data_IF_491447896572
#
_entry.id   IF_491447896572
#
_cell.length_a   1.000
_cell.length_b   1.000
_cell.length_c   1.000
_cell.angle_alpha   90.00
_cell.angle_beta   90.00
_cell.angle_gamma   90.00
#
_symmetry.space_group_name_H-M   'P 1'
#
loop_
_entity.id
_entity.type
_entity.pdbx_description
1 polymer ?
#
# COMPACT_ATOMS: atom_id res chain seq x y z
N UNK A 1 -0.05 -34.10 15.42
CA UNK A 1 1.67 -34.06 14.74
C UNK A 1 1.29 -32.08 14.80
N UNK A 2 0.85 -31.47 15.60
CA UNK A 2 0.90 -29.77 15.51
C UNK A 2 1.66 -29.32 16.73
N UNK A 3 2.78 -29.72 17.32
CA UNK A 3 2.68 -29.69 18.71
C UNK A 3 3.92 -28.91 18.34
N UNK A 4 4.95 -28.44 17.26
CA UNK A 4 6.41 -28.60 17.57
C UNK A 4 6.23 -27.40 16.06
N UNK A 5 5.29 -26.19 15.91
CA UNK A 5 5.74 -25.02 15.45
C UNK A 5 6.07 -23.82 16.37
N UNK A 6 7.13 -23.95 16.73
CA UNK A 6 7.77 -22.57 16.93
C UNK A 6 7.42 -21.39 16.66
N UNK A 7 6.41 -20.71 17.16
CA UNK A 7 5.98 -19.21 16.72
C UNK A 7 6.65 -18.45 17.05
N UNK A 8 8.09 -18.58 17.54
CA UNK A 8 9.46 -17.57 18.04
C UNK A 8 10.26 -17.90 17.31
N UNK A 9 10.15 -18.52 16.15
CA UNK A 9 11.44 -18.88 14.87
C UNK A 9 10.51 -18.68 13.43
N UNK A 10 11.10 -17.42 12.83
CA UNK A 10 10.66 -16.97 11.52
C UNK A 10 11.01 -17.68 10.25
N UNK A 11 11.39 -19.14 10.77
CA UNK A 11 11.72 -19.83 9.52
C UNK A 11 10.69 -20.82 9.66
N UNK A 12 9.76 -21.15 10.74
CA UNK A 12 8.81 -22.33 10.37
C UNK A 12 7.25 -21.41 10.61
N UNK A 13 7.20 -20.91 9.14
CA UNK A 13 5.87 -20.32 8.63
C UNK A 13 4.83 -22.18 9.13
N UNK A 14 3.14 -22.06 9.35
CA UNK A 14 3.06 -23.63 9.11
C UNK A 14 2.34 -23.93 8.07
N UNK A 15 3.10 -22.89 6.92
CA UNK A 15 3.51 -23.49 5.40
C UNK A 15 4.73 -23.46 4.82
N UNK A 16 4.93 -24.49 3.66
CA UNK A 16 6.37 -24.30 3.05
C UNK A 16 6.60 -22.43 2.69
N UNK A 17 8.16 -21.94 2.52
CA UNK A 17 7.86 -21.00 1.89
C UNK A 17 7.96 -20.96 0.03
N UNK A 18 7.71 -19.97 -0.24
CA UNK A 18 7.42 -19.91 -2.22
C UNK A 18 8.80 -19.37 -2.27
N UNK A 19 9.81 -20.22 -3.66
CA UNK A 19 10.57 -19.61 -3.94
C UNK A 19 10.54 -19.95 -5.47
N UNK A 20 11.92 -18.87 -5.92
CA UNK A 20 11.73 -18.18 -7.47
C UNK A 20 12.70 -19.13 -8.10
N UNK A 21 12.54 -20.60 -7.90
CA UNK A 21 13.39 -21.66 -8.56
C UNK A 21 12.67 -22.05 -9.41
N UNK A 22 11.57 -22.83 -9.24
CA UNK A 22 10.85 -23.44 -10.52
C UNK A 22 10.47 -23.09 -11.24
N UNK A 23 11.17 -22.76 -12.25
CA UNK A 23 10.40 -22.71 -13.64
C UNK A 23 8.78 -22.48 -13.88
N UNK A 24 7.93 -21.62 -14.75
CA UNK A 24 6.91 -22.07 -14.91
C UNK A 24 5.62 -21.71 -13.41
N UNK A 25 6.55 -21.07 -12.32
CA UNK A 25 5.75 -20.82 -11.05
C UNK A 25 5.07 -19.15 -11.40
N UNK A 26 4.54 -18.65 -9.89
CA UNK A 26 4.36 -17.39 -10.19
C UNK A 26 5.92 -16.59 -9.73
N UNK A 27 5.92 -16.83 -9.00
CA UNK A 27 7.10 -16.56 -8.13
C UNK A 27 8.50 -16.90 -8.67
N UNK A 28 8.92 -17.37 -9.61
CA UNK A 28 9.97 -17.50 -11.23
C UNK A 28 9.64 -16.32 -12.03
N UNK A 29 8.28 -16.47 -12.34
CA UNK A 29 7.90 -15.75 -13.39
C UNK A 29 7.90 -14.35 -13.13
N UNK A 30 7.47 -13.81 -11.66
CA UNK A 30 8.09 -12.92 -10.88
C UNK A 30 9.29 -12.11 -10.62
N UNK A 31 10.60 -13.17 -10.29
CA UNK A 31 11.93 -12.41 -10.93
C UNK A 31 12.71 -12.62 -11.57
N UNK A 32 11.94 -13.56 -12.89
CA UNK A 32 12.73 -13.19 -14.35
C UNK A 32 12.29 -12.47 -14.80
N UNK A 33 11.16 -12.19 -14.97
CA UNK A 33 10.52 -10.81 -15.69
C UNK A 33 9.82 -9.13 -14.95
N UNK A 34 9.78 -9.57 -14.00
CA UNK A 34 8.69 -8.61 -13.13
C UNK A 34 9.87 -7.64 -12.77
N UNK A 35 10.52 -8.32 -11.47
CA UNK A 35 11.81 -7.77 -10.80
C UNK A 35 12.42 -6.80 -12.02
N UNK A 36 12.91 -7.46 -12.95
CA UNK A 36 14.03 -6.54 -13.95
C UNK A 36 13.19 -5.29 -14.94
N UNK A 37 12.21 -5.89 -14.88
CA UNK A 37 11.29 -4.78 -15.56
C UNK A 37 11.10 -3.01 -14.44
N UNK A 38 10.40 -3.59 -13.08
CA UNK A 38 10.73 -2.92 -12.12
C UNK A 38 12.01 -2.29 -11.94
N UNK A 39 13.02 -2.67 -12.28
CA UNK A 39 14.46 -2.02 -12.14
C UNK A 39 14.40 -0.98 -13.63
N UNK A 40 14.55 -1.70 -14.18
CA UNK A 40 14.27 -0.27 -15.78
C UNK A 40 13.43 0.52 -15.73
N UNK A 41 11.71 0.35 -14.93
CA UNK A 41 11.24 1.55 -14.99
C UNK A 41 11.66 2.62 -13.89
N UNK A 42 13.07 1.93 -13.23
CA UNK A 42 13.25 3.07 -11.76
C UNK A 42 14.10 3.70 -12.79
N UNK A 43 15.22 3.11 -13.37
CA UNK A 43 16.19 3.99 -14.07
C UNK A 43 15.58 4.71 -15.38
N UNK A 44 13.78 4.38 -15.92
CA UNK A 44 13.58 5.35 -16.90
C UNK A 44 12.92 6.51 -16.50
N UNK A 45 12.54 6.63 -14.88
CA UNK A 45 12.18 7.53 -13.98
C UNK A 45 12.77 8.29 -13.59
N UNK A 46 14.05 7.54 -12.90
CA UNK A 46 15.42 8.93 -12.46
C UNK A 46 16.28 9.50 -14.16
N UNK A 47 16.04 9.01 -15.25
CA UNK A 47 16.25 9.33 -16.51
C UNK A 47 15.16 10.67 -16.90
N UNK A 48 14.53 10.42 -17.25
CA UNK A 48 13.22 11.35 -16.97
C UNK A 48 13.26 12.49 -16.47
N UNK A 49 13.37 12.37 -15.44
CA UNK A 49 13.62 13.53 -14.20
C UNK A 49 14.55 14.84 -14.21
N UNK A 50 15.86 14.47 -15.35
CA UNK A 50 16.50 14.87 -15.39
C UNK A 50 16.77 16.16 -16.93
N UNK A 51 15.62 15.85 -17.44
CA UNK A 51 15.32 16.79 -18.44
C UNK A 51 16.43 16.92 -19.60
N UNK A 52 16.64 18.25 -19.76
CA UNK A 52 17.48 18.37 -20.79
C UNK A 52 19.30 18.27 -20.59
N UNK A 53 19.64 17.96 -18.61
CA UNK A 53 20.89 17.69 -18.50
C UNK A 53 21.22 18.86 -17.71
N UNK A 54 20.90 19.85 -17.64
CA UNK A 54 21.01 21.22 -17.00
C UNK A 54 20.88 21.11 -15.21
N UNK A 55 20.40 19.97 -14.93
CA UNK A 55 20.23 19.81 -13.41
C UNK A 55 21.47 19.37 -12.82
N UNK A 56 21.81 20.29 -11.51
CA UNK A 56 22.65 19.83 -10.79
C UNK A 56 22.75 18.25 -10.31
N UNK A 57 22.00 17.86 -9.72
CA UNK A 57 21.69 16.40 -10.01
C UNK A 57 22.87 14.96 -10.89
N UNK A 58 22.59 15.75 -12.08
CA UNK A 58 22.68 14.80 -13.04
C UNK A 58 24.08 13.92 -12.84
N UNK A 59 24.89 14.61 -12.30
CA UNK A 59 26.14 13.39 -11.41
C UNK A 59 25.56 12.26 -10.85
N UNK A 60 24.71 12.46 -9.93
CA UNK A 60 24.46 11.23 -8.54
C UNK A 60 23.31 10.79 -9.24
N UNK A 61 22.12 11.15 -10.50
CA UNK A 61 21.54 10.66 -11.36
C UNK A 61 22.47 9.59 -12.06
N UNK A 62 23.66 9.80 -12.73
CA UNK A 62 24.29 8.71 -13.32
C UNK A 62 24.46 7.34 -12.79
N UNK A 63 24.97 7.80 -11.47
CA UNK A 63 25.78 6.87 -10.56
C UNK A 63 24.38 6.17 -10.08
N UNK A 64 23.15 6.38 -9.67
CA UNK A 64 22.12 6.12 -9.33
C UNK A 64 21.70 5.21 -10.55
N UNK A 65 22.00 5.45 -11.58
CA UNK A 65 21.23 4.17 -12.99
C UNK A 65 22.03 3.10 -13.22
N UNK A 66 23.39 3.51 -12.90
CA UNK A 66 24.79 2.36 -13.11
C UNK A 66 23.86 1.20 -11.65
N UNK A 67 23.80 2.16 -10.23
CA UNK A 67 24.01 1.28 -9.43
C UNK A 67 22.39 0.25 -9.47
N UNK A 68 21.40 1.08 -10.23
CA UNK A 68 19.85 -0.27 -10.43
C UNK A 68 20.42 -0.81 -11.23
N UNK A 69 20.72 -0.54 -12.35
CA UNK A 69 21.90 -1.43 -13.36
C UNK A 69 22.11 -3.07 -13.47
N UNK A 70 23.01 -2.57 -11.87
CA UNK A 70 23.96 -3.11 -11.18
C UNK A 70 23.05 -4.15 -10.51
N UNK A 71 22.25 -4.17 -9.97
CA UNK A 71 20.83 -4.63 -9.20
C UNK A 71 19.89 -5.82 -10.21
N UNK A 72 19.76 -4.85 -11.27
CA UNK A 72 19.13 -5.88 -12.16
C UNK A 72 19.49 -6.49 -12.99
N UNK A 73 21.08 -6.60 -12.66
CA UNK A 73 22.22 -7.82 -13.82
C UNK A 73 22.50 -8.83 -12.45
N UNK A 74 22.72 -8.62 -10.82
CA UNK A 74 22.21 -9.13 -10.10
C UNK A 74 21.04 -10.02 -9.75
N UNK A 75 19.75 -9.49 -10.00
CA UNK A 75 19.13 -10.58 -10.17
C UNK A 75 18.81 -11.45 -11.10
N UNK A 76 19.05 -10.94 -12.78
CA UNK A 76 18.74 -11.68 -13.72
C UNK A 76 19.97 -12.95 -13.88
N UNK A 77 20.99 -12.39 -13.17
CA UNK A 77 21.96 -13.59 -12.67
C UNK A 77 21.91 -14.72 -11.45
N UNK A 78 21.28 -14.41 -10.66
CA UNK A 78 20.36 -15.47 -9.53
C UNK A 78 21.93 -15.26 -8.75
N UNK A 79 22.27 -13.36 -8.34
CA UNK A 79 23.78 -13.57 -7.60
C UNK A 79 23.37 -13.66 -6.29
N UNK A 80 24.13 -13.79 -5.36
CA UNK A 80 23.92 -14.11 -4.24
C UNK A 80 23.88 -12.45 -3.25
N UNK A 81 22.82 -12.61 -2.71
CA UNK A 81 22.03 -11.40 -1.92
C UNK A 81 23.23 -10.84 -0.91
N UNK A 82 24.00 -9.58 -0.88
CA UNK A 82 25.22 -8.85 -0.60
C UNK A 82 24.65 -8.35 1.12
N UNK A 83 25.61 -8.08 1.80
CA UNK A 83 24.92 -7.45 2.96
C UNK A 83 24.64 -5.84 2.57
N UNK A 84 23.86 -5.01 3.40
CA UNK A 84 23.25 -4.22 3.14
C UNK A 84 24.36 -3.04 3.32
N UNK A 85 24.81 -2.07 2.51
CA UNK A 85 25.80 -0.86 3.15
C UNK A 85 25.16 -0.02 4.22
N UNK A 86 26.30 0.66 4.71
CA UNK A 86 25.69 1.79 5.74
C UNK A 86 24.84 2.95 4.91
N UNK A 87 24.09 3.04 4.74
CA UNK A 87 22.80 4.24 3.81
C UNK A 87 22.74 5.28 5.14
N UNK A 88 23.02 5.32 6.25
CA UNK A 88 21.93 6.06 7.28
C UNK A 88 20.88 5.47 7.82
N UNK A 89 20.06 4.63 6.93
CA UNK A 89 18.51 4.16 7.76
C UNK A 89 19.30 3.15 9.04
N UNK A 90 18.56 3.57 9.97
CA UNK A 90 18.33 2.66 11.27
C UNK A 90 17.87 1.22 10.79
N UNK A 91 17.55 0.48 9.62
CA UNK A 91 17.21 -0.94 9.35
C UNK A 91 18.20 -1.62 9.15
N UNK A 92 19.46 -1.15 8.64
CA UNK A 92 20.74 -1.99 7.74
C UNK A 92 20.95 -2.86 9.13
N UNK A 93 20.90 -2.67 10.05
CA UNK A 93 21.79 -3.69 11.34
C UNK A 93 20.57 -4.69 10.93
N UNK A 94 19.35 -4.46 11.18
CA UNK A 94 18.31 -5.61 10.73
C UNK A 94 18.62 -6.72 9.69
N UNK A 95 18.62 -6.22 8.55
CA UNK A 95 18.52 -6.71 7.57
C UNK A 95 19.90 -7.23 7.45
N UNK A 96 20.98 -6.46 7.62
CA UNK A 96 22.31 -7.61 8.06
C UNK A 96 22.13 -8.98 9.00
N UNK A 97 21.55 -8.62 10.47
CA UNK A 97 21.43 -9.73 11.17
C UNK A 97 20.75 -11.12 10.53
N UNK A 98 19.51 -10.90 9.84
CA UNK A 98 18.65 -11.71 8.83
C UNK A 98 19.40 -12.24 7.90
N UNK A 99 20.21 -11.87 7.47
CA UNK A 99 21.02 -12.06 6.08
C UNK A 99 22.38 -13.09 6.86
N UNK A 100 22.73 -12.53 7.95
CA UNK A 100 23.83 -13.61 8.61
C UNK A 100 23.62 -14.72 9.31
N UNK A 101 22.11 -14.76 9.80
CA UNK A 101 21.53 -15.86 10.89
C UNK A 101 20.93 -16.71 9.92
N UNK A 102 20.16 -16.52 8.60
CA UNK A 102 19.23 -17.71 8.28
C UNK A 102 19.87 -18.04 7.48
N UNK A 103 21.36 -17.68 6.34
CA UNK A 103 21.70 -18.54 5.70
C UNK A 103 23.58 -18.34 5.98
N UNK A 104 23.93 -19.98 6.53
CA UNK A 104 25.41 -20.01 6.94
C UNK A 104 26.25 -20.14 6.01
N UNK A 105 25.89 -20.46 4.35
CA UNK A 105 26.27 -20.85 3.17
C UNK A 105 25.70 -19.44 2.56
N UNK A 106 26.79 -18.37 1.61
CA UNK A 106 26.65 -17.41 0.99
C UNK A 106 25.77 -17.95 -0.22
N UNK A 107 26.15 -19.35 -0.45
CA UNK A 107 26.08 -19.86 -2.35
C UNK A 107 24.49 -20.37 -2.06
N UNK A 108 23.71 -20.21 -0.65
CA UNK A 108 22.69 -20.68 -0.34
C UNK A 108 21.59 -19.28 -0.10
N UNK A 109 22.38 -18.16 -0.66
CA UNK A 109 21.55 -16.63 -0.19
C UNK A 109 21.74 -15.76 -1.80
N UNK A 110 21.29 -16.70 -3.21
CA UNK A 110 20.44 -16.00 -3.78
C UNK A 110 18.95 -15.27 -4.09
N UNK A 111 19.02 -14.42 -5.20
CA UNK A 111 17.07 -14.46 -5.36
C UNK A 111 16.42 -15.32 -5.58
N UNK A 112 16.93 -16.26 -6.10
CA UNK A 112 16.21 -17.76 -6.61
C UNK A 112 16.65 -18.72 -5.27
N UNK A 113 17.08 -18.58 -4.46
CA UNK A 113 16.83 -19.57 -3.15
C UNK A 113 16.33 -18.92 -2.08
N UNK A 114 16.48 -18.26 -2.14
CA UNK A 114 15.56 -17.28 -0.71
C UNK A 114 14.21 -17.00 -1.05
N UNK A 115 13.98 -17.57 0.27
CA UNK A 115 12.17 -17.72 0.00
C UNK A 115 11.80 -15.72 -0.40
N UNK A 116 10.63 -16.25 -1.45
CA UNK A 116 9.76 -15.22 -2.35
C UNK A 116 10.17 -13.51 -1.46
N UNK A 117 9.33 -13.96 -0.34
CA UNK A 117 9.17 -12.67 0.36
C UNK A 117 9.72 -11.83 0.81
N UNK A 118 11.15 -12.80 1.34
CA UNK A 118 12.47 -12.45 1.62
C UNK A 118 13.13 -11.43 0.44
N UNK A 119 13.22 -12.43 -0.54
CA UNK A 119 14.19 -11.40 -1.73
C UNK A 119 13.33 -10.79 -2.86
N UNK A 120 11.84 -10.34 -2.46
CA UNK A 120 11.29 -9.41 -2.91
C UNK A 120 11.29 -7.90 -1.95
N UNK A 121 11.06 -8.27 -1.27
CA UNK A 121 11.39 -6.98 0.31
C UNK A 121 13.15 -6.85 0.42
N UNK A 122 14.07 -7.53 -0.25
CA UNK A 122 15.70 -7.34 -0.29
C UNK A 122 15.66 -6.72 -1.61
N UNK A 123 14.84 -6.84 -2.42
CA UNK A 123 14.95 -6.13 -3.90
C UNK A 123 14.56 -4.48 -3.73
N UNK A 124 13.50 -4.24 -3.26
CA UNK A 124 12.99 -2.96 -2.55
C UNK A 124 14.01 -1.88 -1.63
N UNK A 125 14.64 -3.16 -0.57
CA UNK A 125 15.50 -2.54 0.39
C UNK A 125 16.85 -1.95 -0.49
N UNK A 126 17.37 -2.88 -1.47
CA UNK A 126 18.07 -2.39 -1.92
C UNK A 126 18.47 -1.35 -3.45
N UNK A 127 17.10 -0.99 -3.73
CA UNK A 127 16.50 0.10 -4.32
C UNK A 127 16.66 1.44 -3.69
N UNK A 128 16.12 1.28 -2.07
CA UNK A 128 15.78 2.55 -1.07
C UNK A 128 17.92 2.72 -0.96
N UNK A 129 18.32 1.58 -0.67
CA UNK A 129 19.95 1.95 -0.31
C UNK A 129 20.60 2.56 -1.56
N UNK A 130 20.20 2.48 -2.81
CA UNK A 130 20.99 3.24 -3.78
C UNK A 130 20.44 4.55 -3.75
N UNK A 131 19.52 4.77 -3.11
CA UNK A 131 18.82 6.17 -2.80
C UNK A 131 18.95 6.82 -1.91
N UNK A 132 18.98 6.56 -0.56
CA UNK A 132 19.37 6.89 0.48
C UNK A 132 20.72 7.03 0.71
N UNK A 133 22.04 6.22 0.48
CA UNK A 133 23.14 6.67 0.12
C UNK A 133 23.31 8.19 -0.74
N UNK A 134 22.35 8.85 -0.96
CA UNK A 134 22.45 10.16 -1.69
C UNK A 134 21.72 11.27 -1.32
N UNK A 135 21.13 11.26 0.45
CA UNK A 135 20.94 12.13 1.47
C UNK A 135 21.55 13.61 0.76
N UNK A 136 20.82 14.41 1.39
CA UNK A 136 21.47 15.30 0.78
C UNK A 136 20.81 16.49 1.71
N UNK A 137 20.93 17.09 2.69
CA UNK A 137 20.24 18.72 3.66
C UNK A 137 19.94 19.70 2.53
N UNK A 138 20.51 20.10 1.66
CA UNK A 138 19.72 20.64 0.30
C UNK A 138 18.29 19.38 -0.09
N UNK A 139 17.29 19.72 -0.29
CA UNK A 139 15.93 19.53 -0.83
C UNK A 139 16.35 19.44 -2.41
N UNK A 140 17.01 20.29 -3.09
CA UNK A 140 17.60 20.74 -4.28
C UNK A 140 17.93 19.54 -5.01
N UNK A 141 19.04 18.86 -4.08
CA UNK A 141 19.84 18.23 -4.49
C UNK A 141 19.52 16.54 -3.24
N UNK A 142 18.63 16.38 -2.84
CA UNK A 142 18.25 15.28 -2.05
C UNK A 142 17.77 14.32 -3.19
N UNK A 143 18.44 12.83 -3.20
CA UNK A 143 17.77 11.71 -3.99
C UNK A 143 17.60 10.80 -2.61
N UNK A 144 18.33 11.34 -1.54
CA UNK A 144 17.70 10.60 -0.49
C UNK A 144 16.14 10.21 -0.13
N UNK A 145 15.78 11.11 -0.13
CA UNK A 145 13.82 11.35 -0.41
C UNK A 145 13.60 11.25 -1.66
N UNK A 146 13.96 10.89 -2.59
CA UNK A 146 13.46 10.48 -4.06
C UNK A 146 12.49 9.36 -4.29
N UNK A 147 11.31 9.51 -4.66
CA UNK A 147 10.20 7.87 -4.66
C UNK A 147 10.50 8.03 -6.55
N UNK A 148 11.01 6.71 -6.76
CA UNK A 148 10.97 6.09 -8.42
C UNK A 148 10.09 5.69 -8.96
N UNK A 149 8.53 5.76 -7.68
CA UNK A 149 7.23 5.50 -8.57
C UNK A 149 6.54 6.56 -8.51
N UNK A 150 6.51 7.39 -7.89
CA UNK A 150 5.80 8.92 -7.10
C UNK A 150 4.80 9.14 -8.76
N UNK A 151 5.56 9.00 -9.75
CA UNK A 151 4.92 9.56 -11.17
C UNK A 151 3.95 8.78 -11.54
N UNK A 152 4.24 7.49 -11.19
CA UNK A 152 3.40 6.47 -11.76
C UNK A 152 1.73 6.78 -10.77
N UNK A 153 2.49 6.50 -9.50
CA UNK A 153 0.99 6.93 -8.48
C UNK A 153 0.03 8.12 -8.70
N UNK A 154 0.76 9.35 -9.05
CA UNK A 154 -0.07 10.71 -9.37
C UNK A 154 -0.57 10.26 -10.53
N UNK A 155 -0.03 10.15 -11.72
CA UNK A 155 -1.34 9.47 -12.67
C UNK A 155 -2.02 8.40 -12.83
N UNK A 156 -2.08 7.45 -11.90
CA UNK A 156 -3.15 6.61 -11.51
C UNK A 156 -3.78 7.36 -10.80
N UNK A 157 -3.51 8.68 -9.80
CA UNK A 157 -4.33 9.23 -8.72
C UNK A 157 -5.47 10.30 -10.07
N UNK A 158 -4.83 10.98 -10.87
CA UNK A 158 -5.25 11.70 -11.52
C UNK A 158 -6.60 11.19 -12.59
N UNK A 159 -6.35 9.63 -13.24
CA UNK A 159 -7.35 8.90 -13.78
C UNK A 159 -8.26 8.66 -12.76
N UNK A 160 -7.98 8.65 -11.72
CA UNK A 160 -9.27 7.98 -11.07
C UNK A 160 -10.13 9.39 -10.59
N UNK A 161 -9.75 10.55 -10.48
CA UNK A 161 -10.43 11.89 -10.42
C UNK A 161 -12.04 11.68 -10.63
N UNK A 162 -12.86 11.43 -11.63
CA UNK A 162 -13.77 11.54 -12.45
C UNK A 162 -14.60 9.95 -11.67
N UNK A 163 -14.05 8.78 -11.58
CA UNK A 163 -14.72 7.52 -10.84
C UNK A 163 -14.96 7.90 -9.50
N UNK A 164 -13.95 8.73 -8.91
CA UNK A 164 -14.13 8.56 -7.58
C UNK A 164 -15.11 10.32 -7.10
N UNK A 165 -14.99 10.87 -7.63
CA UNK A 165 -16.07 12.07 -7.60
C UNK A 165 -17.63 11.29 -8.03
N UNK A 166 -17.75 10.51 -8.39
CA UNK A 166 -19.03 10.05 -8.66
C UNK A 166 -19.38 9.04 -7.07
N UNK A 167 -18.29 8.41 -6.42
CA UNK A 167 -18.47 7.60 -5.54
C UNK A 167 -18.91 8.46 -4.13
N UNK A 168 -17.86 9.76 -4.28
CA UNK A 168 -18.20 10.63 -3.18
C UNK A 168 -19.54 11.75 -3.19
N UNK A 169 -20.33 11.68 -4.30
CA UNK A 169 -21.93 12.02 -4.90
C UNK A 169 -22.94 10.80 -4.13
N UNK A 170 -22.40 10.02 -4.57
CA UNK A 170 -23.36 9.36 -3.74
C UNK A 170 -23.05 8.47 -2.08
N UNK A 171 -21.91 9.09 -1.99
CA UNK A 171 -21.43 8.85 -0.11
C UNK A 171 -22.06 9.66 0.43
N UNK A 172 -22.14 10.97 0.06
CA UNK A 172 -22.73 12.24 0.19
C UNK A 172 -24.27 12.01 0.64
N UNK A 173 -25.04 11.83 -0.84
CA UNK A 173 -26.06 11.54 -0.88
C UNK A 173 -27.06 10.42 0.01
N UNK A 174 -26.24 9.26 0.59
CA UNK A 174 -26.71 8.11 1.38
C UNK A 174 -26.32 9.02 2.60
N UNK A 175 -25.31 9.76 3.03
CA UNK A 175 -25.31 10.12 4.12
C UNK A 175 -26.50 10.51 5.18
N UNK A 176 -26.79 11.65 3.85
CA UNK A 176 -27.81 12.42 4.01
C UNK A 176 -29.60 12.49 3.76
N UNK A 177 -29.53 10.80 3.65
CA UNK A 177 -30.83 10.47 3.55
C UNK A 177 -30.99 9.46 5.03
N UNK A 178 -29.40 8.91 5.02
CA UNK A 178 -29.66 8.34 6.43
C UNK A 178 -29.97 9.01 8.16
N UNK A 179 -31.07 9.23 8.63
CA UNK A 179 -31.39 9.42 9.94
C UNK A 179 -30.52 8.68 10.78
N UNK A 180 -29.50 9.44 11.40
CA UNK A 180 -28.24 8.76 12.28
C UNK A 180 -28.46 6.92 12.99
N UNK A 181 -29.83 7.02 13.14
CA UNK A 181 -29.66 5.45 13.53
C UNK A 181 -30.54 4.35 12.77
N UNK A 182 -30.46 4.47 11.21
CA UNK A 182 -30.32 3.60 10.42
C UNK A 182 -29.40 2.43 9.54
N UNK A 183 -29.46 1.48 11.09
CA UNK A 183 -28.41 0.72 11.15
C UNK A 183 -28.54 -0.28 9.85
N UNK A 184 -29.20 -0.76 9.17
CA UNK A 184 -29.90 -1.49 8.00
C UNK A 184 -29.34 -0.74 6.46
N UNK A 185 -29.34 0.75 6.69
CA UNK A 185 -29.32 1.22 5.22
C UNK A 185 -27.31 1.39 5.90
N UNK A 186 -26.45 1.59 6.59
CA UNK A 186 -25.63 1.70 6.76
C UNK A 186 -24.86 0.79 6.40
N UNK A 187 -25.44 -0.89 6.96
CA UNK A 187 -24.80 -2.26 6.36
C UNK A 187 -24.63 -1.96 5.02
N UNK A 188 -25.81 -1.79 4.34
CA UNK A 188 -25.90 -1.79 2.94
C UNK A 188 -24.35 -0.96 1.86
N UNK A 189 -24.39 0.30 2.15
CA UNK A 189 -23.67 1.25 2.35
C UNK A 189 -21.88 0.86 2.59
N UNK A 190 -21.70 0.34 3.76
CA UNK A 190 -20.56 -0.30 3.93
C UNK A 190 -19.73 -1.44 3.26
N UNK A 191 -21.04 -2.13 3.32
CA UNK A 191 -20.78 -3.81 2.09
C UNK A 191 -20.53 -2.74 0.64
N UNK A 192 -20.89 -1.96 0.31
CA UNK A 192 -20.14 -1.21 -1.44
C UNK A 192 -19.00 -0.49 -1.18
N UNK A 193 -18.86 0.01 0.39
CA UNK A 193 -17.58 0.75 -0.02
C UNK A 193 -16.48 -0.28 0.23
N UNK A 194 -16.88 -1.15 1.02
CA UNK A 194 -15.92 -2.62 1.56
C UNK A 194 -15.54 -3.18 0.34
N UNK A 195 -16.82 -3.19 -0.75
CA UNK A 195 -16.67 -4.06 -1.97
C UNK A 195 -15.54 -3.10 -3.17
N UNK A 196 -15.53 -1.64 -2.74
CA UNK A 196 -14.99 -0.93 -3.77
C UNK A 196 -13.82 -0.86 -3.31
N UNK A 197 -13.12 -1.00 -1.99
CA UNK A 197 -11.85 -0.87 -1.14
C UNK A 197 -11.22 -2.14 -1.70
N UNK A 198 -12.25 -2.97 -1.97
CA UNK A 198 -11.76 -4.52 -1.99
C UNK A 198 -10.72 -4.79 -3.94
N UNK A 199 -12.02 -4.20 -4.33
CA UNK A 199 -11.42 -4.15 -6.11
C UNK A 199 -10.73 -2.90 -6.59
N UNK A 200 -10.09 -1.75 -5.75
CA UNK A 200 -9.71 -0.37 -5.90
C UNK A 200 -8.65 -1.12 -6.98
N UNK A 201 -8.00 -1.51 -6.89
CA UNK A 201 -6.88 -2.37 -7.60
C UNK A 201 -7.14 -2.83 -9.07
N UNK A 202 -9.05 -3.12 -9.72
CA UNK A 202 -9.44 -3.41 -10.75
C UNK A 202 -10.11 -2.98 -11.28
N UNK A 203 -11.07 -2.29 -10.47
CA UNK A 203 -12.18 -1.56 -11.08
C UNK A 203 -11.79 -0.26 -11.21
N UNK A 204 -10.64 0.40 -11.38
CA UNK A 204 -10.32 1.57 -12.45
C UNK A 204 -10.03 1.34 -14.00
N UNK A 205 -9.91 0.31 -13.65
CA UNK A 205 -9.49 -0.37 -15.50
C UNK A 205 -10.61 -0.53 -16.24
N UNK A 206 -12.12 -0.96 -15.60
CA UNK A 206 -13.63 -1.03 -16.07
C UNK A 206 -13.98 0.27 -16.11
N UNK A 207 -14.06 1.11 -15.28
CA UNK A 207 -14.79 2.34 -15.14
C UNK A 207 -14.48 3.17 -16.58
N UNK A 208 -13.05 3.38 -16.82
CA UNK A 208 -13.10 4.05 -17.98
C UNK A 208 -13.67 3.75 -19.32
N UNK A 209 -14.49 2.43 -19.68
CA UNK A 209 -14.93 1.85 -20.79
C UNK A 209 -16.26 2.25 -21.19
N UNK A 210 -17.05 3.30 -20.50
CA UNK A 210 -18.39 3.43 -21.15
C UNK A 210 -18.95 5.08 -20.53
N UNK A 211 -18.96 5.99 -21.66
CA UNK A 211 -19.44 7.24 -21.45
C UNK A 211 -21.15 7.33 -21.67
N UNK A 212 -21.59 7.54 -20.68
CA UNK A 212 -22.45 8.25 -20.00
C UNK A 212 -23.27 8.51 -18.68
N UNK A 213 -24.00 9.35 -17.62
CA UNK A 213 -23.96 9.76 -16.65
C UNK A 213 -24.84 8.61 -16.04
N UNK A 214 -25.81 8.31 -16.59
CA UNK A 214 -26.93 7.72 -16.39
C UNK A 214 -26.58 5.78 -16.94
N UNK A 215 -25.56 5.88 -17.70
CA UNK A 215 -25.54 4.12 -18.06
C UNK A 215 -24.13 3.66 -16.79
N UNK A 216 -23.42 4.42 -16.64
CA UNK A 216 -22.78 4.49 -15.46
C UNK A 216 -22.90 3.72 -14.17
N UNK A 217 -24.22 4.30 -13.30
CA UNK A 217 -25.01 3.51 -12.25
C UNK A 217 -25.58 2.22 -12.61
N UNK A 218 -25.97 1.67 -13.16
CA UNK A 218 -26.54 0.14 -13.99
C UNK A 218 -25.01 -0.56 -14.37
N UNK A 219 -24.21 0.19 -14.80
CA UNK A 219 -22.81 -0.84 -15.19
C UNK A 219 -22.03 -0.63 -14.27
N UNK A 220 -22.15 0.04 -13.22
CA UNK A 220 -21.07 -0.10 -12.25
C UNK A 220 -21.37 -1.12 -10.78
N UNK A 221 -22.66 -1.04 -10.85
CA UNK A 221 -23.84 -2.24 -10.29
C UNK A 221 -23.86 -3.65 -10.51
N UNK A 222 -24.13 -3.67 -11.36
CA UNK A 222 -23.58 -4.71 -12.32
C UNK A 222 -22.37 -5.60 -12.76
N UNK A 223 -21.63 -4.51 -12.65
CA UNK A 223 -20.13 -4.71 -12.73
C UNK A 223 -19.56 -5.14 -11.08
N UNK A 224 -20.15 -4.50 -9.56
CA UNK A 224 -20.55 -5.11 -8.44
C UNK A 224 -20.49 -6.40 -8.31
N UNK A 225 -21.61 -6.57 -8.87
CA UNK A 225 -22.41 -7.66 -8.38
C UNK A 225 -21.38 -9.43 -9.26
N UNK A 226 -20.78 -8.88 -10.44
CA UNK A 226 -19.87 -9.74 -10.96
C UNK A 226 -18.76 -10.28 -10.33
N UNK A 227 -18.03 -9.00 -9.27
CA UNK A 227 -17.30 -8.79 -8.86
C UNK A 227 -17.32 -9.99 -7.70
N UNK A 228 -18.71 -9.68 -6.99
CA UNK A 228 -18.86 -10.11 -5.37
C UNK A 228 -18.73 -11.59 -6.01
N UNK A 229 -19.63 -11.84 -7.08
CA UNK A 229 -19.35 -13.27 -7.55
C UNK A 229 -18.03 -14.41 -7.13
N UNK A 230 -16.73 -13.30 -7.66
CA UNK A 230 -15.68 -13.97 -7.38
C UNK A 230 -14.75 -13.58 -5.81
N UNK A 231 -15.29 -13.64 -4.65
CA UNK A 231 -15.11 -13.65 -3.77
C UNK A 231 -15.00 -14.99 -3.56
N UNK A 232 -14.39 -15.92 -3.04
CA UNK A 232 -14.00 -17.35 -2.43
C UNK A 232 -14.48 -17.12 -0.74
N UNK A 233 -14.48 -15.90 -0.17
CA UNK A 233 -14.69 -16.08 1.41
C UNK A 233 -15.06 -14.91 1.89
N UNK A 234 -16.24 -14.16 2.18
CA UNK A 234 -17.21 -13.43 2.33
C UNK A 234 -17.42 -13.47 4.12
N UNK A 235 -16.28 -12.23 4.73
CA UNK A 235 -16.69 -12.28 6.26
C UNK A 235 -17.09 -11.13 6.83
N UNK A 236 -17.27 -10.23 5.64
CA UNK A 236 -17.93 -8.47 5.83
C UNK A 236 -19.07 -8.12 6.26
N UNK A 237 -19.94 -9.39 6.09
CA UNK A 237 -21.04 -9.57 7.59
C UNK A 237 -20.74 -9.65 8.92
N UNK A 238 -19.72 -10.53 9.02
CA UNK A 238 -19.13 -10.65 10.84
C UNK A 238 -18.12 -9.04 10.87
N UNK A 239 -17.40 -8.97 9.84
CA UNK A 239 -16.94 -7.92 10.28
C UNK A 239 -18.17 -6.33 10.99
N UNK A 240 -18.67 -6.39 9.73
CA UNK A 240 -19.91 -5.44 10.34
C UNK A 240 -20.77 -5.31 11.49
N UNK A 241 -20.86 -6.77 11.82
CA UNK A 241 -21.42 -7.15 13.53
C UNK A 241 -20.41 -6.62 15.06
N UNK A 242 -19.46 -6.93 14.23
CA UNK A 242 -17.82 -6.61 15.27
C UNK A 242 -17.99 -4.83 15.22
N UNK A 243 -17.69 -4.53 13.99
CA UNK A 243 -17.98 -2.87 14.47
C UNK A 243 -19.21 -2.29 15.50
N UNK A 244 -20.38 -3.24 15.01
CA UNK A 244 -21.69 -2.41 15.98
C UNK A 244 -21.65 -2.88 17.04
N UNK A 245 -20.99 -4.14 17.62
CA UNK A 245 -21.10 -4.65 18.98
C UNK A 245 -19.90 -3.94 19.79
N UNK A 246 -18.90 -3.17 19.27
CA UNK A 246 -17.72 -2.35 19.73
C UNK A 246 -18.54 -1.20 20.13
N UNK A 247 -17.57 -1.10 21.95
CA UNK A 247 -17.96 0.53 22.42
C UNK A 247 -17.46 1.26 21.93
N UNK A 248 -18.71 2.30 22.27
CA UNK A 248 -18.58 3.56 21.70
C UNK A 248 -16.83 4.48 21.73
N UNK A 249 -16.20 5.39 20.92
CA UNK A 249 -14.98 5.72 21.42
C UNK A 249 -13.70 4.69 21.00
N UNK A 250 -13.87 3.45 19.59
CA UNK A 250 -13.13 2.92 19.22
C UNK A 250 -12.37 3.42 18.16
N UNK A 251 -11.21 2.94 17.40
CA UNK A 251 -10.11 3.44 16.82
C UNK A 251 -10.54 1.94 15.33
N UNK A 252 -10.60 1.98 14.38
CA UNK A 252 -10.18 1.36 13.48
C UNK A 252 -9.24 1.32 13.18
N UNK A 253 -7.95 0.24 12.46
CA UNK A 253 -6.67 0.54 11.62
C UNK A 253 -6.95 -0.26 10.40
N UNK A 254 -6.54 0.66 9.43
CA UNK A 254 -6.19 0.18 7.93
C UNK A 254 -5.13 0.43 7.36
N UNK A 255 -4.73 -1.05 7.59
CA UNK A 255 -3.37 -1.73 6.57
C UNK A 255 -3.30 -0.97 4.90
N UNK A 256 -3.01 -0.42 5.08
CA UNK A 256 -2.81 0.59 3.90
C UNK A 256 -2.15 -0.36 2.24
N UNK A 257 -2.69 -0.86 1.18
CA UNK A 257 -1.59 -0.70 0.11
C UNK A 257 -1.16 -0.09 -1.18
N UNK A 258 -2.16 0.32 -1.68
CA UNK A 258 -1.64 1.14 -3.21
C UNK A 258 -2.62 2.24 -2.85
N UNK A 259 -1.50 3.18 -3.70
CA UNK A 259 -1.83 4.89 -3.87
C UNK A 259 -2.73 4.82 -4.75
N UNK A 260 -3.24 5.67 -5.64
CA UNK A 260 -4.24 5.96 -6.54
C UNK A 260 -5.86 5.54 -6.09
N UNK A 261 -6.46 4.88 -6.74
CA UNK A 261 -7.60 4.78 -6.61
C UNK A 261 -8.23 3.90 -5.74
N UNK A 262 -7.31 2.85 -4.97
CA UNK A 262 -7.67 1.84 -3.63
C UNK A 262 -7.48 2.58 -2.42
N UNK A 263 -6.40 3.78 -2.61
CA UNK A 263 -6.08 4.28 -1.64
C UNK A 263 -7.42 5.24 -1.59
N UNK A 264 -8.14 5.76 -2.50
CA UNK A 264 -9.18 6.94 -2.50
C UNK A 264 -10.64 5.82 -1.97
N UNK A 265 -10.82 4.56 -2.35
CA UNK A 265 -11.68 3.67 -1.76
C UNK A 265 -11.65 3.32 -0.65
N UNK A 266 -10.34 3.35 -0.01
CA UNK A 266 -9.98 3.24 1.35
C UNK A 266 -10.51 4.31 2.19
N UNK A 267 -9.76 5.36 1.65
CA UNK A 267 -10.59 6.88 2.28
C UNK A 267 -11.85 7.31 2.39
N UNK A 268 -12.61 6.42 1.20
CA UNK A 268 -13.97 6.85 1.28
C UNK A 268 -14.54 5.65 2.59
N UNK A 269 -13.98 4.78 2.32
CA UNK A 269 -14.81 3.62 3.29
C UNK A 269 -13.96 4.14 4.86
N UNK A 270 -13.43 4.83 5.54
CA UNK A 270 -12.79 5.48 6.38
C UNK A 270 -13.81 6.99 7.00
N UNK A 271 -14.11 7.48 5.92
CA UNK A 271 -14.85 8.89 6.24
C UNK A 271 -16.67 7.92 6.21
N UNK A 272 -16.86 7.15 5.40
CA UNK A 272 -18.26 6.59 5.72
C UNK A 272 -18.10 6.18 7.68
N UNK A 273 -17.32 4.95 7.98
CA UNK A 273 -16.67 5.01 9.25
C UNK A 273 -17.62 5.88 10.63
N UNK A 274 -16.04 6.84 9.78
CA UNK A 274 -16.20 8.17 11.11
C UNK A 274 -17.79 9.12 11.23
N UNK A 275 -18.37 9.40 9.57
CA UNK A 275 -19.55 10.07 9.37
C UNK A 275 -20.51 9.46 10.32
N UNK A 276 -20.85 8.01 10.19
CA UNK A 276 -21.65 7.46 10.99
C UNK A 276 -21.77 6.88 12.09
N UNK A 277 -20.61 7.28 12.91
CA UNK A 277 -20.25 7.14 14.34
C UNK A 277 -20.33 5.53 14.54
N UNK A 278 -19.67 5.09 13.43
CA UNK A 278 -19.36 3.05 13.73
C UNK A 278 -18.11 3.33 14.51
N UNK A 279 -17.11 4.04 14.26
CA UNK A 279 -16.06 4.41 15.41
C UNK A 279 -15.84 5.90 15.30
N UNK A 280 -14.32 6.01 16.07
CA UNK A 280 -14.45 7.59 16.61
C UNK A 280 -12.97 8.18 16.21
N UNK A 281 -12.16 6.70 15.43
CA UNK A 281 -11.18 7.59 15.04
C UNK A 281 -10.46 6.13 13.94
N UNK A 282 -9.93 6.64 12.86
CA UNK A 282 -9.36 5.71 12.28
C UNK A 282 -7.62 6.29 12.32
N UNK A 283 -7.05 5.05 12.00
CA UNK A 283 -5.49 4.44 11.93
C UNK A 283 -5.00 3.81 10.71
N UNK A 284 -4.81 5.02 9.48
CA UNK A 284 -3.32 4.15 8.42
C UNK A 284 -2.30 3.58 8.70
N UNK A 285 -2.04 3.24 7.96
CA UNK A 285 -0.50 2.18 8.37
C UNK A 285 -0.62 1.78 6.78
N UNK A 286 0.79 2.55 6.68
CA UNK A 286 1.01 2.81 5.13
C UNK A 286 2.92 2.37 5.19
N UNK A 287 3.65 3.07 4.51
CA UNK A 287 5.00 1.98 4.36
C UNK A 287 6.02 3.14 4.67
N UNK A 288 6.89 2.68 4.99
CA UNK A 288 8.16 4.07 5.48
C UNK A 288 8.86 4.65 4.47
N UNK A 289 8.84 3.48 3.37
CA UNK A 289 9.63 3.90 2.27
C UNK A 289 9.18 3.77 0.78
N UNK A 290 9.48 4.55 -0.80
CA UNK A 290 9.30 3.72 -1.73
C UNK A 290 8.84 2.16 -1.86
N UNK A 291 8.10 1.64 -1.91
CA UNK A 291 7.89 0.22 -1.59
C UNK A 291 6.77 -0.57 -2.24
N UNK A 292 6.82 -1.69 -2.70
CA UNK A 292 6.23 -2.75 -4.34
C UNK A 292 5.93 -1.60 -4.74
N UNK A 293 6.25 -1.24 -5.91
CA UNK A 293 5.69 0.17 -6.70
C UNK A 293 4.68 1.17 -6.32
N UNK A 294 3.45 0.43 -5.99
CA UNK A 294 2.65 1.18 -5.60
C UNK A 294 2.00 1.62 -4.37
N UNK A 295 2.60 0.88 -3.19
CA UNK A 295 2.29 0.98 -1.93
C UNK A 295 2.11 2.47 -1.54
N UNK A 296 1.27 2.61 -0.48
CA UNK A 296 1.09 3.80 0.14
C UNK A 296 2.08 4.26 1.01
N UNK A 297 3.14 5.40 1.08
CA UNK A 297 3.80 6.38 1.83
C UNK A 297 2.80 7.55 2.28
N UNK A 298 3.52 7.75 3.28
CA UNK A 298 3.08 9.00 3.83
C UNK A 298 2.60 10.11 2.88
N UNK A 299 3.91 10.22 2.07
CA UNK A 299 3.97 11.04 1.11
C UNK A 299 2.31 11.07 0.04
N UNK A 300 2.32 9.83 -0.48
CA UNK A 300 1.03 9.54 -1.39
C UNK A 300 -0.29 10.11 -0.30
N UNK A 301 -0.54 9.43 0.81
CA UNK A 301 -1.60 9.68 1.56
C UNK A 301 -1.71 11.67 1.77
N UNK A 302 -0.66 12.03 2.20
CA UNK A 302 -0.78 13.66 2.08
C UNK A 302 -0.87 13.84 0.90
N UNK A 303 -0.27 14.05 -0.38
CA UNK A 303 -0.51 13.97 -2.08
C UNK A 303 -1.70 14.04 -2.32
N UNK A 304 -2.60 12.49 -1.65
CA UNK A 304 -3.70 12.78 -2.65
C UNK A 304 -4.86 13.37 -1.69
N UNK A 305 -4.50 13.63 -0.59
CA UNK A 305 -5.53 14.66 0.03
C UNK A 305 -5.51 16.06 -0.71
N UNK A 306 -3.96 16.65 -0.46
CA UNK A 306 -4.26 17.40 -0.84
C UNK A 306 -4.19 17.84 -2.34
N UNK A 307 -4.45 16.85 -3.35
CA UNK A 307 -4.65 16.94 -5.12
C UNK A 307 -6.63 17.50 -4.72
N UNK A 308 -6.96 16.21 -4.04
CA UNK A 308 -8.44 16.55 -3.86
C UNK A 308 -8.87 18.42 -3.25
N UNK A 309 -7.92 18.84 -2.77
CA UNK A 309 -8.63 19.93 -1.90
C UNK A 309 -7.68 21.15 -2.63
N UNK A 310 -7.40 20.74 -3.66
CA UNK A 310 -7.09 21.44 -4.44
C UNK A 310 -7.03 21.64 -5.93
N UNK A 311 -8.49 21.09 -6.17
CA UNK A 311 -9.07 21.00 -7.42
C UNK A 311 -10.02 22.24 -7.14
N UNK A 312 -10.05 23.28 -7.79
CA UNK A 312 -10.91 24.36 -7.45
C UNK A 312 -12.09 24.69 -8.12
N UNK A 313 -12.76 24.61 -6.70
CA UNK A 313 -14.23 24.86 -6.56
C UNK A 313 -14.70 26.02 -7.20
N UNK A 314 -14.00 26.44 -8.12
CA UNK A 314 -15.28 27.80 -9.00
C UNK A 314 -14.68 26.84 -10.75
N UNK A 315 -13.87 26.14 -10.69
CA UNK A 315 -13.82 25.44 -12.27
C UNK A 315 -14.61 24.81 -12.52
N UNK A 316 -15.79 24.50 -13.73
CA UNK A 316 -16.41 24.13 -14.60
C UNK A 316 -16.61 22.55 -14.05
N UNK A 317 -15.06 21.60 -13.75
CA UNK A 317 -15.08 20.77 -13.06
C UNK A 317 -15.25 20.04 -11.60
N UNK A 318 -15.37 21.24 -10.93
CA UNK A 318 -15.52 21.02 -9.89
C UNK A 318 -17.03 20.59 -9.46
N UNK A 319 -16.43 19.58 -8.08
CA UNK A 319 -17.68 18.35 -7.95
C UNK A 319 -17.70 19.33 -6.00
N UNK A 320 -18.97 19.19 -5.84
CA UNK A 320 -19.22 19.86 -4.45
C UNK A 320 -18.94 18.78 -3.83
N UNK A 321 -19.32 17.59 -3.86
CA UNK A 321 -19.33 16.57 -2.81
C UNK A 321 -17.59 16.31 -2.83
N UNK A 322 -16.70 15.89 -3.97
CA UNK A 322 -15.33 16.32 -3.75
C UNK A 322 -14.51 17.61 -2.62
N UNK A 323 -15.21 18.63 -2.90
CA UNK A 323 -14.84 19.66 -1.92
C UNK A 323 -15.20 19.58 -0.51
N UNK A 324 -16.04 19.19 -0.68
CA UNK A 324 -16.93 18.65 0.79
C UNK A 324 -15.83 17.71 1.48
N UNK A 325 -15.86 16.39 1.10
CA UNK A 325 -14.95 15.12 1.84
C UNK A 325 -13.51 15.43 1.88
N UNK A 326 -12.77 16.59 0.49
CA UNK A 326 -11.73 16.95 0.88
C UNK A 326 -10.91 17.92 2.23
N UNK A 327 -12.21 18.81 2.44
CA UNK A 327 -12.42 19.90 3.38
C UNK A 327 -12.37 18.82 4.81
N UNK A 328 -13.15 17.90 4.72
CA UNK A 328 -13.64 17.06 5.59
C UNK A 328 -12.38 15.90 6.18
N UNK A 329 -11.75 15.53 5.49
CA UNK A 329 -10.62 14.68 5.60
C UNK A 329 -9.35 15.98 6.24
N UNK A 330 -9.10 16.91 5.46
CA UNK A 330 -8.37 18.02 6.42
C UNK A 330 -8.49 18.27 7.53
N UNK A 331 -9.72 18.16 8.28
CA UNK A 331 -10.00 18.80 9.42
C UNK A 331 -9.80 17.59 10.50
N UNK A 332 -10.15 16.12 9.71
CA UNK A 332 -9.91 14.81 10.73
C UNK A 332 -8.59 14.37 10.63
N UNK A 333 -7.76 14.91 9.77
CA UNK A 333 -6.13 14.51 9.88
C UNK A 333 -5.82 16.13 10.92
N UNK A 334 -6.11 17.03 10.78
CA UNK A 334 -5.94 18.32 11.97
C UNK A 334 -6.22 17.53 13.26
N UNK A 335 -7.12 17.25 13.42
CA UNK A 335 -7.56 17.09 14.51
C UNK A 335 -7.59 15.61 15.33
N UNK A 336 -7.08 14.76 14.33
CA UNK A 336 -6.31 13.27 15.02
C UNK A 336 -7.22 12.29 14.94
N UNK A 337 -8.84 12.80 14.21
CA UNK A 337 -9.58 11.45 14.20
C UNK A 337 -8.75 10.62 12.92
N UNK A 338 -7.84 11.18 12.24
CA UNK A 338 -7.79 10.46 11.14
C UNK A 338 -5.68 10.21 11.07
N UNK A 339 -5.18 9.21 11.53
CA UNK A 339 -4.00 9.27 11.55
C UNK A 339 -3.33 8.33 10.78
N UNK A 340 -2.00 9.17 10.57
CA UNK A 340 -1.12 7.93 9.45
C UNK A 340 0.14 7.76 10.32
N UNK A 341 0.19 6.42 10.23
CA UNK A 341 1.76 5.74 11.26
C UNK A 341 2.19 5.03 9.57
N UNK A 342 3.47 4.82 9.83
CA UNK A 342 4.75 4.46 8.61
C UNK A 342 5.64 3.21 9.77
N UNK A 343 4.98 2.28 10.31
CA UNK A 343 6.12 1.45 11.25
C UNK A 343 7.34 0.93 10.60
N UNK A 344 8.38 0.49 10.56
CA UNK A 344 8.88 0.47 9.34
C UNK A 344 9.04 -1.33 9.44
N UNK A 345 8.49 -2.13 10.39
CA UNK A 345 8.21 -3.62 10.33
C UNK A 345 7.49 -3.80 9.03
N UNK A 346 6.78 -2.45 8.32
CA UNK A 346 6.14 -3.22 6.78
C UNK A 346 6.48 -2.86 5.85
N UNK A 347 8.00 -2.61 5.82
CA UNK A 347 9.05 -2.51 5.20
C UNK A 347 10.21 -3.32 5.06
N UNK A 348 10.69 -4.01 6.29
CA UNK A 348 11.28 -5.60 6.55
C UNK A 348 10.74 -6.99 5.97
N UNK A 349 11.75 -7.59 6.06
CA UNK A 349 11.55 -8.75 5.31
C UNK A 349 10.62 -9.71 6.74
N UNK A 350 9.95 -8.99 7.74
CA UNK A 350 9.44 -10.08 8.92
C UNK A 350 7.84 -10.34 8.09
N UNK A 351 7.48 -11.42 8.58
CA UNK A 351 6.09 -11.52 7.94
C UNK A 351 4.93 -11.49 9.29
N UNK A 352 3.89 -10.69 9.02
CA UNK A 352 3.44 -10.33 10.60
C UNK A 352 3.28 -11.67 11.34
N UNK A 353 3.60 -12.91 11.55
CA UNK A 353 3.89 -13.66 12.80
C UNK A 353 4.75 -13.27 13.77
N UNK A 354 5.79 -12.61 12.78
CA UNK A 354 6.50 -11.59 13.92
C UNK A 354 6.50 -10.41 14.44
N UNK A 355 5.36 -9.95 14.07
CA UNK A 355 4.55 -8.74 14.74
C UNK A 355 4.83 -8.85 16.43
N UNK A 356 4.35 -9.81 17.05
CA UNK A 356 4.46 -9.98 18.44
C UNK A 356 5.87 -9.79 19.19
N UNK A 357 6.39 -10.71 18.39
CA UNK A 357 8.05 -10.41 18.73
C UNK A 357 9.12 -9.38 18.49
N UNK A 358 8.78 -9.32 16.70
CA UNK A 358 9.38 -8.29 16.35
C UNK A 358 9.15 -6.74 16.57
N UNK A 359 8.08 -6.43 16.60
CA UNK A 359 7.73 -4.79 17.37
C UNK A 359 6.15 -5.04 18.06
N UNK A 360 6.51 -5.75 19.59
CA UNK A 360 5.85 -6.12 20.49
C UNK A 360 4.67 -4.94 20.94
N UNK A 361 5.45 -3.50 20.61
CA UNK A 361 4.59 -2.08 20.44
C UNK A 361 3.40 -2.06 19.54
N UNK A 362 3.82 -2.36 18.35
CA UNK A 362 2.50 -1.82 17.17
C UNK A 362 2.09 -3.18 17.28
N UNK A 363 2.14 -4.84 17.60
CA UNK A 363 1.47 -5.59 17.78
C UNK A 363 0.23 -4.82 18.89
N UNK A 364 0.69 -4.57 20.04
CA UNK A 364 -0.48 -4.29 21.01
C UNK A 364 -0.96 -3.15 20.49
N UNK A 365 -0.53 -2.08 19.92
CA UNK A 365 -1.28 -0.96 19.17
C UNK A 365 -2.57 -1.82 18.42
N UNK A 366 -1.84 -2.57 17.57
CA UNK A 366 -3.11 -3.01 16.22
C UNK A 366 -3.72 -4.10 16.85
N UNK A 367 -3.49 -5.28 17.45
CA UNK A 367 -3.98 -6.49 18.04
C UNK A 367 -4.31 -6.89 18.94
N UNK A 368 -3.97 -5.85 20.12
CA UNK A 368 -4.25 -6.31 21.32
C UNK A 368 -5.88 -6.07 22.14
N UNK A 369 -6.35 -4.53 21.28
CA UNK A 369 -7.22 -4.13 21.77
C UNK A 369 -8.30 -3.23 20.76
N UNK A 370 -7.89 -3.49 19.67
CA UNK A 370 -8.58 -2.85 18.33
C UNK A 370 -9.40 -3.37 17.43
N UNK A 371 -10.76 -3.36 16.99
CA UNK A 371 -10.81 -3.53 15.74
C UNK A 371 -10.46 -3.24 14.18
N UNK A 372 -9.87 -4.07 13.73
CA UNK A 372 -8.94 -3.75 12.76
C UNK A 372 -9.66 -4.03 11.11
N UNK A 373 -9.79 -3.32 9.90
CA UNK A 373 -10.16 -3.75 8.84
C UNK A 373 -8.60 -3.72 8.06
N UNK A 374 -8.62 -4.64 7.29
CA UNK A 374 -7.19 -4.89 6.64
C UNK A 374 -8.40 -4.64 5.28
N UNK A 375 -7.44 -3.90 4.07
CA UNK A 375 -7.47 -3.63 2.45
C UNK A 375 -6.83 -4.97 2.23
N UNK A 376 -6.87 -5.23 0.95
CA UNK A 376 -6.54 -6.23 0.31
C UNK A 376 -5.46 -5.97 -0.17
N UNK A 377 -4.39 -6.15 0.06
CA UNK A 377 -2.81 -6.66 -0.97
C UNK A 377 -2.62 -7.94 -1.06
N UNK A 378 -2.14 -8.87 -1.98
CA UNK A 378 -1.88 -10.00 -2.12
C UNK A 378 -0.31 -10.13 -1.62
N UNK A 379 0.38 -9.15 -1.23
CA UNK A 379 1.48 -8.79 -0.42
C UNK A 379 1.18 -9.31 1.25
N UNK A 380 -0.01 -9.18 1.64
CA UNK A 380 -0.62 -9.35 3.04
C UNK A 380 -1.01 -10.62 3.39
N UNK A 381 -1.50 -11.41 2.26
CA UNK A 381 -2.30 -12.35 2.90
C UNK A 381 -1.23 -13.78 3.90
N UNK A 382 -0.27 -13.27 4.43
CA UNK A 382 -0.05 -14.16 5.72
C UNK A 382 -0.81 -13.87 6.92
N UNK A 383 -1.54 -13.97 6.76
CA UNK A 383 -2.00 -14.36 8.58
C UNK A 383 -3.58 -15.14 8.45
N UNK A 384 -3.42 -16.40 8.33
CA UNK A 384 -4.24 -17.17 9.11
C UNK A 384 -3.71 -17.39 10.63
N UNK A 385 -5.50 -16.86 11.98
CA UNK A 385 -4.89 -16.87 12.97
C UNK A 385 -4.59 -18.23 13.65
#
# INVERSE_FOLDING_TARGET
MLDDIRLDDPITPPFPFLYCKTPDTFPFETAVRRWPSILTSVVNDVYKTLGDGSDPRTRQAKDIIAEVGKLRHEVMRDMTLRSIEDDGDVDVKLWNEVLEHWWQDPADRTFFKAPWLFAECYLYRRVREIFAKRSNPDPALDWGSYDPFASQKDATLKASLQSFAVMAEKLEFLLAQAQSDDIGAHETTFQELLMSSLWGNQVDLSLHSNTSAHGMQEDTRAHLEKMKEKIIVDDSRILWKLLLSSPRGKTVDIILDNAGFELLTDLLLAHFLIATKVCARVRFFGKAQPWFVSDTTRRDFLHTCATLSGLDAHSAESNPAVSSIAHTWSLWIAEGTWEFHAPLLFTTPYSYWHLKTANPGLYRLCFNRTPYVRTPADTFYTVPF
#
